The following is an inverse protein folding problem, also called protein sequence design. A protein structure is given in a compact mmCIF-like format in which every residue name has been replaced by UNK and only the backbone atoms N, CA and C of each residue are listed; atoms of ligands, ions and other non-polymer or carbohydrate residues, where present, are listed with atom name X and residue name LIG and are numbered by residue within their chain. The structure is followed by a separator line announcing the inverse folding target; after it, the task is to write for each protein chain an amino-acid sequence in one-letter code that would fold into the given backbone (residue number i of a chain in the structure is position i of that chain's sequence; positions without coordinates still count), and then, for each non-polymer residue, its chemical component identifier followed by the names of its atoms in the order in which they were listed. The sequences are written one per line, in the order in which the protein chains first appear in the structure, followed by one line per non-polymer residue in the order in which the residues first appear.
data_IF_344607351143
#
_entry.id   IF_344607351143
#
_cell.length_a   1.000
_cell.length_b   1.000
_cell.length_c   1.000
_cell.angle_alpha   90.00
_cell.angle_beta   90.00
_cell.angle_gamma   90.00
#
_symmetry.space_group_name_H-M   'P 1'
#
loop_
_entity.id
_entity.type
_entity.pdbx_description
1 polymer ?
#
# COMPACT_ATOMS: atom_id res chain seq x y z
N UNK A 1 -29.94 1.83 -1.65
CA UNK A 1 -29.54 1.17 -0.38
C UNK A 1 -29.20 0.06 0.05
N UNK A 2 -27.82 -0.07 -0.43
CA UNK A 2 -26.73 -1.36 -0.11
C UNK A 2 -25.34 -0.69 -0.30
N UNK A 3 -24.67 0.56 0.33
CA UNK A 3 -23.68 1.36 0.61
C UNK A 3 -23.14 1.56 2.21
N UNK A 4 -24.17 1.28 3.03
CA UNK A 4 -23.83 1.20 4.25
C UNK A 4 -23.39 -0.26 4.79
N UNK A 5 -23.83 -1.28 4.13
CA UNK A 5 -23.51 -2.81 4.17
C UNK A 5 -22.21 -2.84 3.65
N UNK A 6 -21.67 -2.42 2.43
CA UNK A 6 -20.13 -2.73 1.49
C UNK A 6 -19.49 -1.98 2.49
N UNK A 7 -19.48 -1.00 2.94
CA UNK A 7 -18.58 0.15 4.03
C UNK A 7 -18.36 -0.58 5.13
N UNK A 8 -19.57 -1.36 6.10
CA UNK A 8 -19.45 -1.99 7.40
C UNK A 8 -18.35 -3.66 6.91
N UNK A 9 -18.93 -4.05 5.93
CA UNK A 9 -18.35 -5.26 5.41
C UNK A 9 -16.91 -5.17 5.21
N UNK A 10 -16.45 -4.04 4.51
CA UNK A 10 -14.75 -3.60 4.38
C UNK A 10 -13.75 -3.10 5.63
N UNK A 11 -15.08 -2.11 6.33
CA UNK A 11 -13.99 -1.73 7.50
C UNK A 11 -13.89 -3.24 8.44
N UNK A 12 -14.88 -4.11 8.70
CA UNK A 12 -14.22 -5.49 9.31
C UNK A 12 -13.61 -6.33 9.21
N UNK A 13 -13.29 -6.21 7.43
CA UNK A 13 -12.43 -7.01 7.14
C UNK A 13 -10.97 -6.44 7.63
N UNK A 14 -10.22 -5.41 7.22
CA UNK A 14 -9.57 -4.33 7.41
C UNK A 14 -9.35 -4.73 8.80
N UNK A 15 -10.20 -4.06 10.11
CA UNK A 15 -10.15 -4.35 11.38
C UNK A 15 -9.47 -5.63 11.67
N UNK A 16 -9.95 -6.58 11.14
CA UNK A 16 -9.61 -8.34 11.48
C UNK A 16 -8.47 -8.35 10.97
N UNK A 17 -7.79 -7.88 9.34
CA UNK A 17 -6.90 -8.16 9.10
C UNK A 17 -5.60 -7.39 9.49
N UNK A 18 -6.07 -6.06 10.24
CA UNK A 18 -4.53 -5.94 11.20
C UNK A 18 -4.33 -5.90 12.35
N UNK A 19 -5.29 -6.69 12.92
CA UNK A 19 -5.42 -7.35 14.26
C UNK A 19 -4.89 -8.58 14.17
N UNK A 20 -5.00 -9.61 12.90
CA UNK A 20 -3.97 -10.90 12.83
C UNK A 20 -2.38 -10.18 12.97
N UNK A 21 -2.44 -9.26 11.57
CA UNK A 21 -0.78 -9.35 11.57
C UNK A 21 -0.74 -8.63 12.62
N UNK A 22 -0.72 -7.61 13.46
CA UNK A 22 -0.47 -6.78 14.60
C UNK A 22 0.23 -8.18 15.47
N UNK A 23 -0.86 -9.08 15.81
CA UNK A 23 -0.77 -9.95 16.63
C UNK A 23 0.56 -11.06 15.93
N UNK A 24 0.37 -11.43 15.33
CA UNK A 24 1.80 -12.21 14.43
C UNK A 24 3.19 -11.62 14.64
N UNK A 25 3.02 -10.05 14.70
CA UNK A 25 4.28 -9.16 14.59
C UNK A 25 4.77 -8.69 16.07
N UNK A 26 3.66 -8.56 16.87
CA UNK A 26 3.89 -8.71 18.45
C UNK A 26 4.78 -9.75 19.00
N UNK A 27 4.50 -10.96 18.46
CA UNK A 27 5.14 -11.90 19.18
C UNK A 27 6.43 -11.93 18.87
N UNK A 28 6.89 -11.08 17.91
CA UNK A 28 8.50 -10.85 17.49
C UNK A 28 9.73 -10.17 18.65
N UNK A 29 9.05 -9.80 20.02
CA UNK A 29 10.01 -8.80 20.55
C UNK A 29 9.82 -7.39 20.28
N UNK A 30 8.96 -6.96 19.44
CA UNK A 30 9.02 -5.67 18.73
C UNK A 30 8.54 -4.13 19.46
N UNK A 31 9.57 -3.52 19.21
CA UNK A 31 8.91 -2.35 20.29
C UNK A 31 8.03 -1.21 19.79
N UNK A 32 6.99 -0.73 20.24
CA UNK A 32 6.04 0.52 20.61
C UNK A 32 6.12 0.97 19.03
N UNK A 33 7.49 1.62 18.80
CA UNK A 33 7.76 2.82 17.67
C UNK A 33 7.98 2.21 16.63
N UNK A 34 8.11 0.60 16.39
CA UNK A 34 8.42 0.06 14.95
C UNK A 34 6.74 -0.44 14.71
N UNK A 35 6.10 -0.89 15.61
CA UNK A 35 4.91 -1.03 15.39
C UNK A 35 3.95 -0.46 14.03
N UNK A 36 3.65 1.26 14.48
CA UNK A 36 3.17 1.62 13.66
C UNK A 36 4.11 2.02 12.23
N UNK A 37 5.09 1.87 12.41
CA UNK A 37 5.68 1.94 10.79
C UNK A 37 5.74 0.86 10.17
N UNK A 38 5.70 -0.54 11.05
CA UNK A 38 5.60 -1.90 9.80
C UNK A 38 4.25 -1.81 9.21
N UNK A 39 3.30 -1.73 10.10
CA UNK A 39 1.79 -1.56 9.87
C UNK A 39 1.72 -0.19 8.56
N UNK A 40 1.97 0.48 8.69
CA UNK A 40 1.80 1.62 7.60
C UNK A 40 2.66 1.15 6.40
N UNK A 41 3.88 0.47 6.65
CA UNK A 41 4.87 -0.05 5.28
C UNK A 41 4.15 -1.41 4.85
N UNK A 42 3.19 -1.98 5.36
CA UNK A 42 2.32 -2.81 4.62
C UNK A 42 2.05 -2.98 4.04
N UNK A 43 0.61 -1.73 4.71
CA UNK A 43 -0.72 -1.45 3.76
C UNK A 43 -0.38 -0.74 2.85
N UNK A 44 0.61 0.55 2.92
CA UNK A 44 1.35 1.26 1.55
C UNK A 44 2.14 0.75 0.50
N UNK A 45 2.32 -0.76 0.74
CA UNK A 45 3.24 -1.27 -0.19
C UNK A 45 1.91 -1.43 -1.23
N UNK A 46 1.15 -2.47 -1.04
CA UNK A 46 0.10 -2.98 -2.11
C UNK A 46 -0.73 -1.56 -2.41
N UNK A 47 -1.18 -0.80 -1.99
CA UNK A 47 -1.78 0.64 -2.40
C UNK A 47 -0.86 1.32 -3.07
N UNK A 48 -0.11 1.47 -3.24
CA UNK A 48 1.00 2.27 -4.26
C UNK A 48 1.18 1.01 -5.38
N UNK A 49 1.72 -0.25 -4.87
CA UNK A 49 1.34 -1.05 -5.92
C UNK A 49 0.94 -1.24 -6.92
N UNK A 50 -0.97 -1.33 -5.75
CA UNK A 50 -2.03 -1.36 -7.23
C UNK A 50 -1.91 -0.01 -7.88
N UNK A 51 -2.05 1.06 -7.66
CA UNK A 51 -1.91 2.49 -8.38
C UNK A 51 -0.78 2.99 -9.26
N UNK A 52 0.47 2.00 -9.37
CA UNK A 52 0.97 2.35 -10.25
C UNK A 52 0.68 0.85 -11.36
N UNK A 53 0.08 -0.08 -11.25
CA UNK A 53 -0.41 -1.19 -12.30
C UNK A 53 -1.29 -0.33 -12.67
N UNK A 54 -2.40 0.05 -12.30
CA UNK A 54 -3.60 0.87 -12.77
C UNK A 54 -3.25 2.17 -13.86
N UNK A 55 -1.99 2.47 -13.27
CA UNK A 55 -1.24 3.68 -14.11
C UNK A 55 -0.12 2.87 -15.33
N UNK A 56 -0.04 1.89 -14.97
CA UNK A 56 1.24 1.15 -16.31
C UNK A 56 2.11 1.71 -15.60
N UNK A 57 2.82 1.77 -14.52
CA UNK A 57 4.02 2.36 -14.05
C UNK A 57 4.19 3.68 -14.07
N UNK A 58 3.33 4.96 -14.81
CA UNK A 58 3.25 6.39 -14.82
C UNK A 58 3.32 6.97 -13.76
N UNK A 59 3.68 7.00 -12.96
CA UNK A 59 4.32 7.48 -11.43
C UNK A 59 3.80 8.65 -10.97
N UNK A 60 3.29 9.95 -11.93
CA UNK A 60 2.88 10.70 -12.23
C UNK A 60 1.07 10.63 -12.13
N UNK A 61 1.02 9.71 -12.65
CA UNK A 61 -0.72 8.79 -12.87
C UNK A 61 -1.31 8.53 -11.44
N UNK A 62 -0.27 7.89 -11.15
CA UNK A 62 -0.77 6.85 -9.53
C UNK A 62 -0.13 8.07 -8.93
N UNK A 63 0.55 9.21 -8.45
CA UNK A 63 0.54 10.21 -7.39
C UNK A 63 -1.03 11.00 -7.61
N UNK A 64 -1.14 11.25 -8.47
CA UNK A 64 -2.77 11.77 -8.80
C UNK A 64 -3.70 10.77 -8.33
N UNK A 65 -3.44 9.40 -9.07
CA UNK A 65 -4.43 8.80 -7.99
C UNK A 65 -4.31 8.59 -6.54
N UNK A 66 -3.78 8.35 -6.06
CA UNK A 66 -3.39 8.29 -5.10
C UNK A 66 -3.55 10.08 -4.07
N UNK A 67 -3.54 10.63 -4.59
CA UNK A 67 -3.60 12.21 -4.00
C UNK A 67 -2.19 12.48 -3.12
N UNK A 68 -1.63 12.07 -3.59
CA UNK A 68 -0.11 12.31 -2.99
C UNK A 68 0.85 13.65 -3.95
N UNK A 69 1.79 13.77 -3.58
CA UNK A 69 2.98 14.55 -4.17
C UNK A 69 3.77 13.48 -4.90
N UNK A 70 4.04 13.57 -6.27
CA UNK A 70 5.08 12.69 -6.86
C UNK A 70 6.37 12.55 -6.47
N UNK A 71 6.67 13.51 -6.13
CA UNK A 71 7.85 13.28 -5.20
C UNK A 71 7.95 12.75 -3.76
N UNK A 72 6.55 12.34 -2.88
CA UNK A 72 6.75 11.96 -2.20
C UNK A 72 6.25 10.14 -2.43
N UNK A 73 5.59 9.99 -3.72
CA UNK A 73 5.08 8.80 -3.99
C UNK A 73 6.96 8.20 -3.88
N UNK A 74 7.47 9.30 -5.04
CA UNK A 74 8.56 8.52 -5.32
C UNK A 74 9.84 7.61 -4.14
N UNK A 75 9.33 8.65 -3.04
CA UNK A 75 10.62 8.52 -1.94
C UNK A 75 9.71 7.20 -1.67
N UNK A 76 8.45 6.97 -1.47
CA UNK A 76 7.91 5.46 -0.77
C UNK A 76 8.10 4.54 -1.99
N UNK A 77 8.22 4.52 -3.17
CA UNK A 77 8.87 3.66 -4.28
C UNK A 77 9.98 3.02 -3.60
N UNK A 78 10.69 4.10 -3.40
CA UNK A 78 12.23 3.70 -2.72
C UNK A 78 12.62 3.01 -1.17
N UNK A 79 11.55 3.58 -0.26
CA UNK A 79 11.50 2.86 0.85
C UNK A 79 11.16 1.85 0.78
N UNK A 80 10.21 1.81 0.03
CA UNK A 80 9.48 0.32 0.69
C UNK A 80 9.89 -0.74 -0.53
N UNK A 81 11.31 -0.19 -1.30
CA UNK A 81 12.10 -1.21 -2.50
C UNK A 81 10.56 -1.89 -3.58
N UNK A 82 9.38 -1.12 -3.94
CA UNK A 82 8.26 -1.69 -4.56
C UNK A 82 9.36 -1.69 -6.32
N UNK A 83 9.00 -2.77 -7.00
CA UNK A 83 9.51 -2.73 -8.30
C UNK A 83 8.72 -2.08 -9.61
N UNK A 84 8.81 -0.98 -9.69
CA UNK A 84 8.07 -0.43 -10.80
C UNK A 84 8.01 -1.30 -12.21
N UNK A 85 7.46 -2.71 -12.56
CA UNK A 85 7.64 -2.92 -13.70
C UNK A 85 7.28 -1.99 -14.91
N UNK A 86 8.46 -1.50 -15.88
CA UNK A 86 8.37 -0.88 -17.09
C UNK A 86 8.32 -2.09 -18.11
N UNK A 87 6.91 -1.98 -19.09
CA UNK A 87 7.52 -3.09 -20.41
C UNK A 87 8.65 -3.01 -20.61
N UNK A 88 9.49 -3.81 -21.05
CA UNK A 88 10.45 -3.76 -21.59
C UNK A 88 10.25 -3.83 -22.80
N UNK A 89 11.03 -2.79 -23.43
CA UNK A 89 10.25 -2.66 -25.15
C UNK A 89 10.47 -3.59 -25.74
N UNK A 90 9.15 -4.03 -26.26
CA UNK A 90 9.26 -5.51 -27.09
C UNK A 90 9.74 -5.09 -28.16
N UNK A 91 11.26 -5.82 -28.08
CA UNK A 91 11.66 -5.82 -29.07
C UNK A 91 10.87 -6.45 -30.86
N UNK A 92 10.85 -6.05 -31.31
CA UNK A 92 10.52 -6.03 -33.02
C UNK A 92 10.78 -4.50 -33.80
#
# INVERSE_FOLDING_TARGET
MNDQNSHILSQNLLQNTIEEYVRNVSNQNITPRDLYDQVIQEVERPLIQYALQQCRGNQIRAAKMLGINRNTLHKKIKTLNISVRKKANASI
#
